data_IF_685844013646
#
_entry.id   IF_685844013646
#
_cell.length_a   1.000
_cell.length_b   1.000
_cell.length_c   1.000
_cell.angle_alpha   90.00
_cell.angle_beta   90.00
_cell.angle_gamma   90.00
#
_symmetry.space_group_name_H-M   'P 1'
#
loop_
_entity.id
_entity.type
_entity.pdbx_description
1 polymer ?
#
# COMPACT_ATOMS: atom_id res chain seq x y z
N UNK A 1 46.44 -23.98 67.85
CA UNK A 1 46.22 -23.81 66.47
C UNK A 1 44.59 -23.56 66.60
N UNK A 2 44.02 -23.00 67.36
CA UNK A 2 42.33 -23.32 68.07
C UNK A 2 41.49 -22.43 67.65
N UNK A 3 42.03 -21.25 66.69
CA UNK A 3 40.52 -20.34 66.83
C UNK A 3 40.64 -20.29 65.28
N UNK A 4 41.10 -21.02 64.23
CA UNK A 4 40.35 -21.74 63.14
C UNK A 4 39.34 -22.59 63.34
N UNK A 5 39.24 -23.78 64.49
CA UNK A 5 38.19 -24.53 64.27
C UNK A 5 37.09 -23.77 64.82
N UNK A 6 37.39 -23.02 65.59
CA UNK A 6 36.37 -22.58 66.50
C UNK A 6 35.00 -21.95 65.65
N UNK A 7 35.26 -21.00 64.35
CA UNK A 7 34.66 -19.90 63.61
C UNK A 7 34.37 -20.68 62.68
N UNK A 8 34.82 -22.04 61.96
CA UNK A 8 33.99 -22.47 60.97
C UNK A 8 32.82 -23.26 61.63
N UNK A 9 33.23 -23.41 63.07
CA UNK A 9 31.86 -24.23 63.54
C UNK A 9 30.70 -22.90 63.70
N UNK A 10 31.13 -21.60 64.11
CA UNK A 10 29.90 -20.84 64.15
C UNK A 10 29.37 -20.31 62.74
N UNK A 11 29.97 -20.72 61.69
CA UNK A 11 29.28 -20.13 60.39
C UNK A 11 28.80 -21.02 60.11
N UNK A 12 28.79 -22.41 60.52
CA UNK A 12 27.75 -23.70 59.87
C UNK A 12 26.73 -23.31 60.91
N UNK A 13 26.76 -23.15 62.30
CA UNK A 13 25.64 -22.87 62.93
C UNK A 13 24.78 -21.42 62.31
N UNK A 14 25.84 -20.29 61.85
CA UNK A 14 24.75 -18.94 61.46
C UNK A 14 23.87 -19.72 60.12
N UNK A 15 24.20 -20.62 59.72
CA UNK A 15 24.12 -21.08 57.74
C UNK A 15 23.04 -21.83 58.22
N UNK A 16 23.44 -22.31 59.43
CA UNK A 16 22.21 -23.44 59.60
C UNK A 16 20.33 -23.17 60.24
N UNK A 17 21.24 -22.18 61.17
CA UNK A 17 20.06 -21.49 61.63
C UNK A 17 18.79 -20.40 60.53
N UNK A 18 19.91 -19.86 59.73
CA UNK A 18 19.36 -19.25 58.60
C UNK A 18 19.01 -20.12 57.40
N UNK A 19 18.81 -21.76 57.17
CA UNK A 19 18.72 -22.30 56.39
C UNK A 19 17.26 -22.67 57.27
N UNK A 20 17.28 -23.38 57.98
CA UNK A 20 15.79 -23.44 59.13
C UNK A 20 14.62 -22.58 59.11
N UNK A 21 15.59 -20.82 59.31
CA UNK A 21 14.46 -20.45 59.17
C UNK A 21 13.69 -19.82 58.04
N UNK A 22 15.06 -20.06 57.01
CA UNK A 22 13.98 -19.99 55.82
C UNK A 22 13.32 -20.63 55.16
N UNK A 23 13.69 -21.82 55.79
CA UNK A 23 12.63 -23.16 55.27
C UNK A 23 11.40 -23.05 56.08
N UNK A 24 11.65 -22.63 57.55
CA UNK A 24 10.09 -22.74 58.29
C UNK A 24 9.28 -21.10 57.64
N UNK A 25 10.02 -20.44 56.77
CA UNK A 25 9.27 -19.21 56.25
C UNK A 25 8.44 -20.21 54.78
N UNK A 26 9.37 -21.13 54.23
CA UNK A 26 8.93 -21.32 52.86
C UNK A 26 8.10 -22.38 53.14
N UNK A 27 8.25 -23.40 54.40
CA UNK A 27 6.84 -24.06 54.49
C UNK A 27 5.91 -23.24 54.85
N UNK A 28 5.79 -22.43 55.54
CA UNK A 28 4.98 -21.86 55.93
C UNK A 28 3.82 -20.18 55.13
N UNK A 29 4.59 -19.79 53.99
CA UNK A 29 4.79 -18.91 52.98
C UNK A 29 4.98 -19.57 51.63
N UNK A 30 5.14 -20.32 51.67
CA UNK A 30 5.53 -21.49 50.03
C UNK A 30 4.67 -21.21 48.92
N UNK A 31 3.16 -20.27 49.59
CA UNK A 31 1.97 -19.88 48.49
C UNK A 31 2.53 -17.92 47.74
N UNK A 32 3.31 -17.63 48.92
CA UNK A 32 3.82 -16.12 48.57
C UNK A 32 4.79 -16.21 47.88
N UNK A 33 5.66 -17.51 47.83
CA UNK A 33 6.49 -17.45 46.80
C UNK A 33 6.14 -18.20 45.11
N UNK A 34 5.28 -18.96 45.21
CA UNK A 34 4.48 -18.86 44.25
C UNK A 34 3.69 -17.66 43.57
N UNK A 35 3.36 -17.07 44.36
CA UNK A 35 2.70 -16.05 43.59
C UNK A 35 3.99 -14.66 43.24
N UNK A 36 4.94 -14.88 43.74
CA UNK A 36 6.24 -13.61 43.47
C UNK A 36 6.91 -14.15 42.02
N UNK A 37 6.89 -15.63 42.41
CA UNK A 37 7.48 -16.70 40.75
C UNK A 37 6.03 -16.48 39.58
N UNK A 38 5.17 -16.31 40.13
CA UNK A 38 3.92 -16.22 39.11
C UNK A 38 3.71 -14.70 38.60
N UNK A 39 4.08 -13.72 39.36
CA UNK A 39 3.89 -12.08 38.96
C UNK A 39 5.60 -12.04 37.98
N UNK A 40 6.77 -12.32 38.61
CA UNK A 40 7.81 -12.29 37.85
C UNK A 40 7.54 -12.90 36.34
N UNK A 41 7.33 -14.27 36.51
CA UNK A 41 6.89 -14.67 35.25
C UNK A 41 6.06 -14.02 33.94
N UNK A 42 4.91 -13.41 34.66
CA UNK A 42 3.93 -12.61 33.97
C UNK A 42 4.65 -10.83 33.60
N UNK A 43 5.73 -11.04 34.51
CA UNK A 43 6.49 -9.34 34.16
C UNK A 43 7.39 -9.69 33.22
N UNK A 44 8.32 -11.23 32.71
CA UNK A 44 8.91 -11.50 31.68
C UNK A 44 8.57 -11.44 30.40
N UNK A 45 7.29 -12.28 30.57
CA UNK A 45 6.24 -12.03 29.36
C UNK A 45 6.05 -10.71 28.51
N UNK A 46 5.73 -10.27 29.51
CA UNK A 46 5.31 -8.47 29.25
C UNK A 46 6.70 -7.35 28.75
N UNK A 47 7.61 -7.89 29.14
CA UNK A 47 8.83 -7.31 29.11
C UNK A 47 9.59 -7.54 28.13
N UNK A 48 9.42 -9.19 27.62
CA UNK A 48 10.26 -9.33 26.43
C UNK A 48 9.29 -8.70 25.30
N UNK A 49 8.31 -8.64 24.98
CA UNK A 49 7.38 -8.30 24.15
C UNK A 49 7.56 -6.74 23.65
N UNK A 50 7.51 -5.92 24.69
CA UNK A 50 7.97 -4.31 24.75
C UNK A 50 9.86 -4.73 24.45
N UNK A 51 10.50 -5.05 24.78
CA UNK A 51 12.01 -4.55 24.36
C UNK A 51 11.77 -4.87 22.67
N UNK A 52 11.49 -6.25 22.45
CA UNK A 52 11.29 -6.74 21.37
C UNK A 52 10.80 -5.07 20.14
N UNK A 53 10.14 -4.84 20.32
CA UNK A 53 9.44 -3.52 19.80
C UNK A 53 10.33 -2.58 19.87
N UNK A 54 11.00 -2.19 21.19
CA UNK A 54 12.08 -0.94 21.35
C UNK A 54 13.29 -0.84 20.57
N UNK A 55 13.47 -2.37 20.50
CA UNK A 55 14.72 -2.66 19.77
C UNK A 55 14.02 -2.62 18.20
N UNK A 56 13.54 -2.56 17.60
CA UNK A 56 12.75 -2.61 16.37
C UNK A 56 12.49 -1.42 15.80
N UNK A 57 12.50 -0.28 16.97
CA UNK A 57 11.67 1.26 16.88
C UNK A 57 12.71 2.11 16.81
N UNK A 58 14.08 1.67 17.48
CA UNK A 58 15.52 2.29 17.30
C UNK A 58 16.06 2.05 15.95
N UNK A 59 16.27 0.67 15.37
CA UNK A 59 16.87 0.08 14.36
C UNK A 59 15.98 0.99 13.36
N UNK A 60 14.79 0.68 13.18
CA UNK A 60 13.98 1.75 12.12
C UNK A 60 14.26 3.34 12.05
N UNK A 61 14.31 4.17 13.44
CA UNK A 61 14.52 5.52 13.19
C UNK A 61 16.41 5.98 12.56
N UNK A 62 17.18 4.73 13.15
CA UNK A 62 18.57 4.72 12.67
C UNK A 62 18.31 4.49 10.83
N UNK A 63 17.78 3.66 10.46
CA UNK A 63 17.48 3.64 9.36
C UNK A 63 16.65 4.84 8.26
N UNK A 64 16.07 4.92 9.14
CA UNK A 64 15.10 6.39 8.72
C UNK A 64 16.00 7.78 8.63
N UNK A 65 16.66 8.00 9.85
CA UNK A 65 17.34 8.97 9.75
C UNK A 65 18.80 8.94 8.88
N UNK A 66 19.30 7.72 8.91
CA UNK A 66 20.35 7.50 7.66
C UNK A 66 19.36 7.62 5.97
N UNK A 67 18.49 7.12 5.83
CA UNK A 67 17.74 7.88 4.28
C UNK A 67 17.11 9.26 4.19
N UNK A 68 17.29 9.59 5.51
CA UNK A 68 17.22 11.45 4.84
C UNK A 68 18.17 11.82 4.94
N UNK A 69 19.21 11.72 5.67
CA UNK A 69 20.54 12.40 5.91
C UNK A 69 21.55 12.35 4.67
N UNK A 70 21.49 11.22 3.98
CA UNK A 70 22.10 10.98 2.94
C UNK A 70 21.98 12.16 1.39
N UNK A 71 22.12 12.46 0.78
CA UNK A 71 21.84 13.28 0.16
C UNK A 71 22.25 12.57 -1.58
N UNK A 72 22.82 11.22 -1.46
CA UNK A 72 23.28 10.51 -2.52
C UNK A 72 21.68 9.77 -2.76
N UNK A 73 21.16 9.35 -1.74
CA UNK A 73 20.11 8.46 -1.50
C UNK A 73 19.08 9.17 -2.49
N UNK A 74 18.67 10.81 -2.12
CA UNK A 74 17.66 11.27 -2.51
C UNK A 74 17.89 11.13 -4.17
N UNK A 75 18.88 11.46 -4.77
CA UNK A 75 19.50 11.90 -5.45
C UNK A 75 19.26 10.57 -6.68
N UNK A 76 19.47 9.53 -5.87
CA UNK A 76 19.07 8.09 -7.02
C UNK A 76 17.38 7.42 -7.13
N UNK A 77 16.68 8.27 -5.79
CA UNK A 77 15.37 8.32 -6.33
C UNK A 77 14.73 9.08 -7.26
N UNK A 78 15.68 10.30 -7.23
CA UNK A 78 15.26 11.19 -8.09
C UNK A 78 15.03 10.91 -9.62
N UNK A 79 16.73 10.24 -10.00
CA UNK A 79 17.15 9.74 -11.26
C UNK A 79 15.82 8.69 -11.76
N UNK A 80 15.64 7.68 -10.85
CA UNK A 80 14.61 6.56 -10.84
C UNK A 80 13.63 7.05 -11.30
N UNK A 81 13.02 7.80 -10.23
CA UNK A 81 11.47 8.54 -10.73
C UNK A 81 11.60 9.25 -11.76
N UNK A 82 12.24 10.14 -12.44
CA UNK A 82 12.41 10.38 -13.49
C UNK A 82 12.88 9.65 -15.15
N UNK A 83 13.65 8.55 -14.82
CA UNK A 83 13.56 7.29 -15.85
C UNK A 83 12.09 6.68 -16.06
N UNK A 84 11.61 6.96 -15.22
CA UNK A 84 9.79 5.75 -14.48
C UNK A 84 8.98 7.03 -15.58
N UNK A 85 8.77 8.53 -15.04
CA UNK A 85 8.49 9.16 -16.01
C UNK A 85 8.43 9.43 -17.51
N UNK A 86 10.32 9.37 -18.19
CA UNK A 86 10.45 9.05 -19.26
C UNK A 86 9.42 7.86 -20.13
N UNK A 87 10.13 7.03 -19.52
CA UNK A 87 9.56 5.80 -19.62
C UNK A 87 7.64 5.26 -20.00
N UNK A 88 6.89 6.45 -19.51
CA UNK A 88 5.58 6.50 -19.57
C UNK A 88 5.04 7.86 -20.06
N UNK A 89 6.43 8.45 -20.44
CA UNK A 89 5.98 9.19 -21.37
C UNK A 89 6.15 8.82 -22.96
N UNK A 90 6.78 7.87 -23.26
CA UNK A 90 7.17 7.35 -24.21
C UNK A 90 5.98 6.33 -24.66
N UNK A 91 5.25 5.65 -23.71
CA UNK A 91 4.69 4.93 -24.12
C UNK A 91 3.51 5.61 -24.72
N UNK A 92 2.86 6.57 -24.26
CA UNK A 92 1.92 7.54 -24.19
C UNK A 92 2.15 8.18 -25.43
N UNK A 93 3.17 8.74 -25.94
CA UNK A 93 3.74 9.35 -27.25
C UNK A 93 3.42 7.90 -28.51
N UNK A 94 4.39 6.74 -27.92
CA UNK A 94 3.62 5.68 -28.85
C UNK A 94 2.11 5.45 -29.01
N UNK A 95 1.42 5.29 -28.09
CA UNK A 95 -0.07 5.37 -28.33
C UNK A 95 -0.20 6.33 -28.89
N UNK A 96 -0.60 7.71 -28.70
CA UNK A 96 -0.77 8.61 -29.76
C UNK A 96 -0.39 8.55 -31.15
N UNK A 97 0.98 8.55 -31.36
CA UNK A 97 1.14 8.15 -32.56
C UNK A 97 0.19 6.60 -33.46
N UNK A 98 0.28 5.99 -32.83
CA UNK A 98 -0.45 4.29 -33.07
C UNK A 98 -2.15 5.40 -33.77
N UNK A 99 -3.09 5.67 -32.86
CA UNK A 99 -3.79 6.79 -32.72
C UNK A 99 -4.22 7.90 -33.98
N UNK A 100 -2.97 8.59 -33.63
CA UNK A 100 -3.00 9.47 -35.28
C UNK A 100 -2.96 8.67 -36.45
N UNK A 101 -2.35 7.95 -36.37
CA UNK A 101 -2.51 7.07 -37.77
C UNK A 101 -3.65 6.14 -38.08
N UNK A 102 -4.56 5.52 -37.07
CA UNK A 102 -6.08 5.22 -36.88
C UNK A 102 -6.73 6.44 -37.62
N UNK A 103 -6.59 7.42 -37.46
CA UNK A 103 -7.11 8.57 -37.68
C UNK A 103 -7.06 8.71 -38.77
N UNK A 104 -6.26 9.00 -39.62
CA UNK A 104 -5.52 9.64 -40.91
C UNK A 104 -6.01 8.36 -42.12
N UNK A 105 -5.95 7.45 -41.39
CA UNK A 105 -6.24 5.87 -42.07
C UNK A 105 -7.92 5.63 -42.56
N UNK A 106 -9.17 6.44 -41.48
CA UNK A 106 -10.23 5.97 -41.63
C UNK A 106 -10.76 7.61 -42.14
N UNK A 107 -9.85 8.85 -42.31
CA UNK A 107 -9.85 9.67 -43.00
C UNK A 107 -9.83 9.45 -44.77
N UNK A 108 -8.70 8.80 -45.10
CA UNK A 108 -8.41 8.61 -46.29
C UNK A 108 -9.48 7.51 -46.79
N UNK A 109 -9.45 6.52 -45.99
CA UNK A 109 -11.06 5.40 -46.39
C UNK A 109 -12.14 6.55 -46.80
N UNK A 110 -12.20 7.34 -45.88
CA UNK A 110 -13.82 7.94 -46.03
C UNK A 110 -13.70 8.76 -47.27
N UNK A 111 -12.49 9.27 -47.60
CA UNK A 111 -12.33 9.92 -48.86
C UNK A 111 -12.46 8.83 -50.32
N UNK A 112 -12.16 8.06 -50.07
CA UNK A 112 -12.01 6.67 -51.07
C UNK A 112 -13.19 6.50 -51.05
N UNK A 113 -13.97 6.22 -50.07
CA UNK A 113 -15.76 5.99 -50.30
C UNK A 113 -16.40 6.39 -51.00
N UNK A 114 -15.99 8.32 -50.97
CA UNK A 114 -16.71 9.37 -51.22
C UNK A 114 -16.51 8.78 -52.81
N UNK A 115 -15.09 8.78 -53.65
CA UNK A 115 -15.00 8.83 -55.10
C UNK A 115 -15.67 8.12 -55.75
N UNK A 116 -15.58 6.63 -55.12
CA UNK A 116 -16.32 5.65 -55.30
C UNK A 116 -17.20 5.75 -55.62
N UNK A 117 -18.33 6.46 -54.62
CA UNK A 117 -19.62 6.68 -54.71
C UNK A 117 -19.82 7.56 -55.90
N UNK A 118 -19.21 8.55 -55.75
CA UNK A 118 -19.14 9.53 -57.28
C UNK A 118 -19.10 8.74 -58.77
N UNK A 119 -18.35 7.88 -58.47
CA UNK A 119 -17.76 6.91 -60.01
C UNK A 119 -19.10 5.87 -59.70
N UNK A 120 -19.39 5.48 -59.57
CA UNK A 120 -20.94 4.58 -59.39
C UNK A 120 -22.05 5.44 -60.24
N UNK A 121 -22.18 6.61 -59.16
CA UNK A 121 -22.94 7.57 -59.68
C UNK A 121 -22.84 7.66 -60.72
N UNK A 122 -22.27 8.12 -61.69
CA UNK A 122 -21.18 8.24 -63.04
C UNK A 122 -21.92 7.01 -64.24
N UNK A 123 -21.49 6.20 -63.56
CA UNK A 123 -21.83 5.19 -64.33
C UNK A 123 -23.24 3.65 -64.71
N UNK A 124 -24.03 5.13 -62.98
CA UNK A 124 -25.67 5.07 -63.44
C UNK A 124 -25.84 3.88 -62.60
N UNK A 125 -24.94 3.00 -61.91
CA UNK A 125 -25.13 1.98 -61.18
C UNK A 125 -25.36 2.14 -59.51
N UNK A 126 -25.90 3.56 -59.18
CA UNK A 126 -26.10 3.59 -57.80
C UNK A 126 -27.59 3.61 -57.49
N UNK A 127 -28.33 2.74 -58.02
CA UNK A 127 -29.75 2.73 -57.83
C UNK A 127 -30.50 1.25 -57.39
N UNK A 128 -29.65 0.24 -56.75
CA UNK A 128 -29.67 -1.00 -55.76
C UNK A 128 -29.54 -0.96 -54.51
N UNK A 129 -30.59 -0.40 -54.39
CA UNK A 129 -30.88 0.46 -52.67
C UNK A 129 -30.26 -0.70 -52.12
N UNK A 130 -29.22 0.13 -50.41
CA UNK A 130 -29.14 -0.54 -49.90
C UNK A 130 -29.92 -0.99 -48.37
N UNK A 131 -30.54 -2.26 -49.41
CA UNK A 131 -31.64 -3.35 -48.25
C UNK A 131 -30.30 -4.16 -47.98
N UNK A 132 -29.92 -3.71 -46.82
CA UNK A 132 -29.10 -4.41 -45.74
C UNK A 132 -29.10 -6.00 -45.82
N UNK A 133 -28.12 -7.05 -46.50
CA UNK A 133 -27.78 -8.02 -46.05
C UNK A 133 -27.51 -7.99 -44.51
N UNK A 134 -28.65 -8.94 -44.01
CA UNK A 134 -28.27 -9.16 -43.00
C UNK A 134 -27.36 -10.35 -42.68
N UNK A 135 -26.10 -9.62 -41.96
CA UNK A 135 -25.10 -10.58 -41.90
C UNK A 135 -25.35 -11.16 -40.65
N UNK A 136 -25.31 -12.79 -40.45
CA UNK A 136 -25.91 -13.59 -39.29
C UNK A 136 -25.49 -12.83 -37.75
N UNK A 137 -26.44 -13.14 -36.98
CA UNK A 137 -25.92 -12.36 -35.85
C UNK A 137 -24.67 -12.99 -35.16
N UNK A 138 -23.90 -12.46 -34.95
CA UNK A 138 -22.68 -12.97 -33.90
C UNK A 138 -22.73 -13.65 -32.77
N UNK A 139 -22.46 -14.37 -32.32
CA UNK A 139 -23.29 -15.75 -31.35
C UNK A 139 -23.42 -14.66 -30.35
N UNK A 140 -24.53 -14.67 -29.52
CA UNK A 140 -25.03 -13.97 -28.25
C UNK A 140 -24.56 -14.44 -27.09
N UNK A 141 -23.16 -13.68 -26.70
CA UNK A 141 -22.61 -13.43 -25.67
C UNK A 141 -23.10 -12.42 -24.75
N UNK A 142 -23.67 -13.64 -23.63
CA UNK A 142 -24.54 -12.98 -22.45
C UNK A 142 -24.41 -11.68 -22.22
N UNK A 143 -25.33 -10.71 -23.05
CA UNK A 143 -25.16 -9.01 -22.60
C UNK A 143 -25.26 -9.08 -20.96
N UNK A 144 -24.60 -8.44 -20.02
CA UNK A 144 -24.95 -8.39 -18.76
C UNK A 144 -25.78 -7.03 -19.15
N UNK A 145 -26.80 -7.24 -17.53
CA UNK A 145 -28.32 -6.18 -18.22
C UNK A 145 -27.31 -4.74 -17.91
N UNK A 146 -27.49 -3.92 -19.11
CA UNK A 146 -26.53 -2.18 -19.22
C UNK A 146 -27.16 -1.89 -18.12
N UNK A 147 -26.52 -1.21 -16.59
CA UNK A 147 -27.48 -0.41 -15.91
C UNK A 147 -27.23 1.35 -16.63
N UNK A 148 -28.70 1.59 -16.26
CA UNK A 148 -29.00 2.98 -17.05
C UNK A 148 -27.97 3.60 -16.34
N UNK A 149 -26.58 4.10 -16.33
CA UNK A 149 -25.70 5.24 -16.36
C UNK A 149 -26.11 6.30 -17.50
N UNK A 150 -26.41 7.09 -17.40
CA UNK A 150 -26.72 8.11 -18.22
C UNK A 150 -25.08 8.50 -18.94
N UNK A 151 -25.55 8.38 -19.90
CA UNK A 151 -24.05 8.52 -20.95
C UNK A 151 -23.37 9.89 -20.56
N UNK A 152 -23.94 10.60 -19.89
CA UNK A 152 -22.86 12.10 -19.84
C UNK A 152 -22.11 11.80 -18.41
N UNK A 153 -21.70 10.89 -17.91
CA UNK A 153 -20.76 10.62 -16.74
C UNK A 153 -19.63 9.45 -17.27
N UNK A 154 -18.58 10.15 -18.18
CA UNK A 154 -17.13 9.57 -17.97
C UNK A 154 -16.81 10.52 -17.29
N UNK A 155 -16.34 9.47 -16.51
CA UNK A 155 -15.33 10.21 -15.11
C UNK A 155 -13.94 10.76 -16.01
N UNK A 156 -13.71 10.24 -16.79
CA UNK A 156 -12.31 10.79 -17.41
C UNK A 156 -12.49 11.64 -18.37
N UNK A 157 -13.79 12.08 -18.76
CA UNK A 157 -14.33 13.16 -20.24
C UNK A 157 -14.50 14.25 -19.79
N UNK A 158 -15.31 14.67 -18.07
CA UNK A 158 -15.69 15.81 -18.01
C UNK A 158 -16.83 16.52 -18.13
N UNK A 159 -18.00 15.85 -18.56
CA UNK A 159 -19.29 16.93 -18.26
C UNK A 159 -19.97 17.07 -17.52
N UNK A 160 -18.93 18.37 -16.95
CA UNK A 160 -19.62 19.45 -16.09
C UNK A 160 -18.20 18.97 -15.02
N UNK A 161 -17.43 19.73 -14.10
CA UNK A 161 -16.40 20.38 -13.58
C UNK A 161 -16.85 19.67 -11.97
N UNK A 162 -16.46 18.39 -11.78
CA UNK A 162 -16.67 18.36 -10.50
C UNK A 162 -15.08 18.41 -9.75
N UNK A 163 -14.75 19.68 -9.53
CA UNK A 163 -13.42 20.22 -9.09
C UNK A 163 -14.09 19.68 -7.66
N UNK A 164 -13.73 18.92 -6.77
CA UNK A 164 -13.01 18.79 -5.53
C UNK A 164 -12.84 20.17 -4.58
N UNK A 165 -14.14 21.04 -4.41
CA UNK A 165 -13.80 22.28 -3.56
C UNK A 165 -13.62 21.85 -2.22
N UNK A 166 -12.34 21.66 -0.91
CA UNK A 166 -12.45 21.51 0.39
C UNK A 166 -13.51 22.32 1.01
N UNK A 167 -14.37 21.86 1.82
CA UNK A 167 -15.15 23.08 2.30
C UNK A 167 -14.19 23.66 3.11
N UNK A 168 -14.69 25.17 3.31
CA UNK A 168 -14.54 26.49 3.79
C UNK A 168 -14.49 26.13 5.65
N UNK A 169 -13.54 25.67 5.72
CA UNK A 169 -14.16 25.40 7.32
C UNK A 169 -13.47 26.89 8.08
N UNK A 170 -14.84 27.69 8.40
CA UNK A 170 -15.11 28.37 8.89
C UNK A 170 -14.36 28.26 10.32
N UNK A 171 -12.86 28.29 10.56
CA UNK A 171 -12.16 28.76 12.05
C UNK A 171 -10.76 29.07 11.45
N UNK A 172 -10.67 30.13 10.75
CA UNK A 172 -9.33 30.83 10.93
C UNK A 172 -9.64 32.76 11.69
N UNK A 173 -10.21 32.11 13.06
CA UNK A 173 -9.93 33.58 14.29
C UNK A 173 -9.21 34.96 13.33
N UNK A 174 -9.65 35.97 12.90
CA UNK A 174 -9.02 37.42 12.46
C UNK A 174 -7.70 37.38 13.76
N UNK A 175 -6.90 37.53 13.50
CA UNK A 175 -5.86 38.26 14.05
C UNK A 175 -4.60 38.55 13.71
N UNK A 176 -4.74 40.03 13.16
CA UNK A 176 -3.56 40.75 12.64
C UNK A 176 -4.34 42.21 12.39
#
# INVERSE_FOLDING_TARGET
MDSFENNEHTEEDLTSLFKNSVLDFIQSNGWLILLVCAIVCLLWKHIRAKFWLWEQSRSREKFFAAYHQDPKLVLERQEALEASRKRLQEQHDAQAELFLAKIKKREVGKCQDKVNEWEKLKVGAAYRSKLKLEEEPPPKRKTLPKSKIKNDYNPLMGSGGTSFRPSRSADCNSGG
#
